data_IF_617659872989
#
_entry.id   IF_617659872989
#
_cell.length_a   1.000
_cell.length_b   1.000
_cell.length_c   1.000
_cell.angle_alpha   90.00
_cell.angle_beta   90.00
_cell.angle_gamma   90.00
#
_symmetry.space_group_name_H-M   'P 1'
#
loop_
_entity.id
_entity.type
_entity.pdbx_description
1 polymer ?
#
# COMPACT_ATOMS: atom_id res chain seq x y z
N UNK A 1 -39.86 11.16 16.00
CA UNK A 1 -38.37 11.51 16.45
C UNK A 1 -38.29 12.41 15.09
N UNK A 2 -38.17 13.99 15.27
CA UNK A 2 -37.76 14.66 14.51
C UNK A 2 -36.08 14.24 13.94
N UNK A 3 -35.17 14.08 13.07
CA UNK A 3 -34.32 13.65 12.81
C UNK A 3 -33.52 15.62 12.65
N UNK A 4 -32.91 15.83 13.96
CA UNK A 4 -32.44 17.02 13.54
C UNK A 4 -31.13 16.89 12.41
N UNK A 5 -31.35 17.20 11.16
CA UNK A 5 -30.55 17.22 9.84
C UNK A 5 -30.31 18.32 9.65
N UNK A 6 -29.30 18.59 9.72
CA UNK A 6 -28.39 19.79 8.67
C UNK A 6 -27.44 19.60 7.63
N UNK A 7 -28.43 20.72 6.78
CA UNK A 7 -28.03 20.62 5.35
C UNK A 7 -26.98 21.44 5.21
N UNK A 8 -25.62 21.30 4.56
CA UNK A 8 -24.83 23.04 4.37
C UNK A 8 -24.94 22.59 2.78
N UNK A 9 -24.85 23.65 1.93
CA UNK A 9 -24.30 23.73 0.34
C UNK A 9 -22.92 24.85 0.16
N UNK A 10 -22.35 24.64 -0.93
CA UNK A 10 -22.08 25.70 -1.15
C UNK A 10 -20.62 25.97 -0.72
N UNK A 11 -19.74 25.22 -1.09
CA UNK A 11 -18.36 25.26 0.29
C UNK A 11 -18.51 25.04 1.38
N UNK A 12 -18.28 24.15 1.86
CA UNK A 12 -18.82 23.45 3.46
C UNK A 12 -17.22 23.21 4.26
N UNK A 13 -17.61 23.65 5.46
CA UNK A 13 -16.02 24.00 6.17
C UNK A 13 -16.92 23.41 7.83
N UNK A 14 -15.80 22.29 7.89
CA UNK A 14 -16.57 21.94 9.12
C UNK A 14 -15.35 21.49 9.94
N UNK A 15 -15.21 22.37 11.42
CA UNK A 15 -13.92 21.99 12.55
C UNK A 15 -15.01 21.17 13.39
N UNK A 16 -14.64 20.14 14.22
CA UNK A 16 -14.87 19.09 15.24
C UNK A 16 -13.71 18.84 15.52
N UNK A 17 -13.87 18.93 16.78
CA UNK A 17 -12.54 18.94 17.78
C UNK A 17 -10.94 18.66 16.85
N UNK A 18 -10.61 17.53 16.21
CA UNK A 18 -9.12 17.65 16.14
C UNK A 18 -9.61 17.54 14.50
N UNK A 19 -10.75 16.90 13.91
CA UNK A 19 -10.90 17.12 12.83
C UNK A 19 -11.22 18.64 11.95
N UNK A 20 -10.32 18.82 10.55
CA UNK A 20 -10.81 20.02 10.26
C UNK A 20 -10.73 19.42 8.44
N UNK A 21 -12.61 19.51 8.20
CA UNK A 21 -13.04 19.07 6.84
C UNK A 21 -13.66 20.28 5.84
N UNK A 22 -13.68 19.99 4.75
CA UNK A 22 -14.04 20.81 3.84
C UNK A 22 -14.66 19.85 2.96
N UNK A 23 -15.96 20.28 1.88
CA UNK A 23 -16.17 19.57 0.67
C UNK A 23 -17.77 20.31 0.02
N UNK A 24 -18.09 20.10 -0.92
CA UNK A 24 -19.14 21.52 -1.29
C UNK A 24 -20.76 21.00 -0.94
N UNK A 25 -20.86 20.29 -0.33
CA UNK A 25 -22.09 19.82 0.25
C UNK A 25 -21.69 19.21 1.91
N UNK A 26 -22.44 18.94 2.73
CA UNK A 26 -22.45 18.48 3.85
C UNK A 26 -24.29 17.94 4.75
N UNK A 27 -23.87 16.74 4.81
CA UNK A 27 -25.54 16.49 6.05
C UNK A 27 -24.94 16.22 7.25
N UNK A 28 -25.25 16.46 8.19
CA UNK A 28 -25.15 16.65 9.87
C UNK A 28 -25.96 15.81 10.52
N UNK A 29 -26.17 14.93 10.99
CA UNK A 29 -27.17 14.08 11.89
C UNK A 29 -26.71 14.60 13.26
N UNK A 30 -27.39 15.42 14.28
CA UNK A 30 -27.46 15.69 15.31
C UNK A 30 -28.38 15.20 16.57
N UNK A 31 -27.69 14.81 17.45
CA UNK A 31 -28.52 14.29 18.86
C UNK A 31 -28.96 15.48 19.14
N UNK A 32 -30.25 15.27 20.21
CA UNK A 32 -30.62 16.05 21.22
C UNK A 32 -30.03 17.21 21.70
N UNK A 33 -28.67 17.08 22.15
CA UNK A 33 -27.36 17.67 22.90
C UNK A 33 -26.91 18.63 21.73
N UNK A 34 -27.20 18.22 20.85
CA UNK A 34 -26.66 19.06 19.58
C UNK A 34 -25.10 18.65 19.27
N UNK A 35 -24.71 17.48 19.32
CA UNK A 35 -23.47 16.36 19.05
C UNK A 35 -23.81 15.78 17.84
N UNK A 36 -22.77 15.91 16.99
CA UNK A 36 -22.84 15.23 15.97
C UNK A 36 -22.68 13.55 16.48
N UNK A 37 -23.50 13.28 15.44
CA UNK A 37 -24.17 11.69 15.52
C UNK A 37 -23.58 11.27 13.76
N UNK A 38 -23.42 12.31 12.65
CA UNK A 38 -23.17 11.40 11.72
C UNK A 38 -22.57 12.89 11.13
N UNK A 39 -21.58 12.42 10.21
CA UNK A 39 -20.97 13.82 9.13
C UNK A 39 -20.95 13.27 7.98
N UNK A 40 -21.77 13.54 7.00
CA UNK A 40 -21.45 13.07 4.94
C UNK A 40 -20.95 14.00 4.46
N UNK A 41 -20.23 14.33 4.23
CA UNK A 41 -19.41 15.22 3.29
C UNK A 41 -19.41 14.49 2.26
N UNK A 42 -20.23 15.46 0.75
CA UNK A 42 -20.33 15.03 -0.49
C UNK A 42 -19.60 16.03 -1.06
N UNK A 43 -19.04 15.64 -2.60
CA UNK A 43 -18.08 16.25 -2.99
C UNK A 43 -16.87 16.80 -2.91
N UNK A 44 -15.46 16.24 -3.58
CA UNK A 44 -14.07 16.59 -3.07
C UNK A 44 -14.48 17.63 -1.61
N UNK A 45 -14.79 16.02 -0.85
CA UNK A 45 -14.21 15.94 0.31
C UNK A 45 -13.12 15.64 0.37
N UNK A 46 -12.75 16.88 1.82
CA UNK A 46 -11.15 16.28 2.18
C UNK A 46 -11.58 16.20 3.63
N UNK A 47 -10.66 15.72 4.80
CA UNK A 47 -10.89 15.37 5.91
C UNK A 47 -8.83 15.86 6.75
N UNK A 48 -8.81 16.54 7.32
CA UNK A 48 -7.39 16.60 7.79
C UNK A 48 -7.52 16.64 9.28
N UNK A 49 -6.94 15.39 10.23
CA UNK A 49 -6.63 15.07 11.20
C UNK A 49 -5.44 14.90 11.70
N UNK A 50 -4.48 15.81 12.39
CA UNK A 50 -3.23 15.69 12.53
C UNK A 50 -2.07 15.52 11.53
N UNK A 51 -1.17 14.22 11.34
CA UNK A 51 -0.62 14.17 10.13
C UNK A 51 -1.02 13.11 9.14
N UNK A 52 -2.63 13.02 9.16
CA UNK A 52 -3.25 12.42 8.28
C UNK A 52 -4.36 13.00 7.29
N UNK A 53 -4.29 13.36 5.63
CA UNK A 53 -5.28 13.38 5.02
C UNK A 53 -5.53 12.50 4.30
N UNK A 54 -7.27 12.68 4.29
CA UNK A 54 -7.93 12.15 3.26
C UNK A 54 -9.40 12.80 2.50
N UNK A 55 -8.75 12.49 1.16
CA UNK A 55 -9.53 13.13 -0.26
C UNK A 55 -10.59 11.96 -0.56
N UNK A 56 -11.68 11.91 -1.03
CA UNK A 56 -12.43 11.49 -1.54
C UNK A 56 -14.02 12.28 -2.20
N UNK A 57 -14.73 11.53 -3.58
CA UNK A 57 -15.91 12.08 -3.67
C UNK A 57 -16.71 12.24 -2.68
N UNK A 58 -17.07 11.18 -1.43
CA UNK A 58 -17.71 11.40 -0.10
C UNK A 58 -17.01 10.65 1.61
N UNK A 59 -17.18 11.71 1.90
CA UNK A 59 -16.52 10.92 3.37
C UNK A 59 -17.68 11.06 4.43
N UNK A 60 -17.53 9.60 4.99
CA UNK A 60 -18.59 9.80 6.33
C UNK A 60 -18.24 9.08 7.23
N UNK A 61 -18.38 10.07 8.17
CA UNK A 61 -18.23 9.91 9.49
C UNK A 61 -18.98 9.69 10.53
N UNK A 62 -18.61 8.72 11.18
CA UNK A 62 -19.51 8.12 12.58
C UNK A 62 -18.98 8.46 13.96
N UNK A 63 -19.03 9.32 14.55
CA UNK A 63 -18.35 9.81 16.28
C UNK A 63 -19.09 8.62 16.77
N UNK A 64 -19.83 8.17 16.65
CA UNK A 64 -20.37 7.21 17.91
C UNK A 64 -19.63 5.49 17.63
N UNK A 65 -19.48 5.10 16.39
CA UNK A 65 -18.45 4.22 16.06
C UNK A 65 -17.24 4.40 15.98
N UNK A 66 -16.81 5.55 15.92
CA UNK A 66 -15.59 6.46 15.78
C UNK A 66 -14.93 5.60 13.99
N UNK A 67 -15.58 5.51 13.06
CA UNK A 67 -15.66 5.23 11.92
C UNK A 67 -15.59 6.24 10.97
N UNK A 68 -14.60 6.21 9.93
CA UNK A 68 -14.73 6.85 9.12
C UNK A 68 -14.29 5.88 7.39
N UNK A 69 -15.48 6.11 7.00
CA UNK A 69 -15.68 5.73 5.13
C UNK A 69 -15.38 7.17 4.09
N UNK A 70 -14.72 6.75 3.11
CA UNK A 70 -13.99 7.12 2.18
C UNK A 70 -14.27 6.25 0.61
N UNK A 71 -15.18 7.68 -0.03
CA UNK A 71 -15.62 6.54 -1.09
C UNK A 71 -15.22 7.48 -2.68
N UNK A 72 -15.85 6.88 -3.64
CA UNK A 72 -15.63 7.55 -5.41
C UNK A 72 -14.19 8.28 -5.08
N UNK A 73 -12.94 7.15 -5.96
CA UNK A 73 -11.66 7.64 -5.40
C UNK A 73 -10.86 8.12 -4.29
N UNK A 74 -11.15 7.55 -3.17
CA UNK A 74 -10.37 7.79 -2.01
C UNK A 74 -9.07 7.60 -2.02
N UNK A 75 -8.26 8.42 -1.70
CA UNK A 75 -6.92 8.50 -1.09
C UNK A 75 -6.51 9.10 0.19
N UNK A 76 -6.17 8.41 0.75
CA UNK A 76 -5.40 8.72 2.01
C UNK A 76 -3.64 8.91 2.18
N UNK A 77 -3.35 9.84 2.99
CA UNK A 77 -1.87 10.06 3.26
C UNK A 77 -1.59 10.32 4.73
N UNK A 78 -0.82 9.84 5.04
CA UNK A 78 -0.06 10.15 6.38
C UNK A 78 1.60 10.11 6.57
N UNK A 79 2.22 10.99 7.54
CA UNK A 79 3.82 10.80 7.86
C UNK A 79 4.15 10.23 8.97
N UNK A 80 4.85 9.09 8.86
CA UNK A 80 5.12 8.38 10.01
C UNK A 80 5.65 9.14 10.91
N UNK A 81 6.74 8.39 12.34
CA UNK A 81 7.50 9.19 12.78
C UNK A 81 9.22 9.39 12.05
N UNK A 82 9.57 8.54 11.42
CA UNK A 82 11.12 8.43 10.42
C UNK A 82 10.65 9.72 9.44
N UNK A 83 9.63 10.53 9.35
CA UNK A 83 9.00 11.35 8.27
C UNK A 83 8.66 10.53 6.75
N UNK A 84 8.91 9.48 6.80
CA UNK A 84 7.81 8.64 5.58
C UNK A 84 6.74 8.86 5.18
N UNK A 85 6.37 9.22 3.94
CA UNK A 85 5.42 9.49 3.50
C UNK A 85 4.55 7.80 3.03
N UNK A 86 3.35 8.02 3.51
CA UNK A 86 2.65 6.47 2.91
C UNK A 86 1.31 7.28 1.91
N UNK A 87 1.27 6.70 0.95
CA UNK A 87 0.07 7.20 0.30
C UNK A 87 -0.70 5.57 -0.34
N UNK A 88 -2.14 5.77 -0.42
CA UNK A 88 -3.22 4.87 -0.55
C UNK A 88 -4.44 5.58 -1.08
N UNK A 89 -4.21 4.61 -2.45
CA UNK A 89 -5.16 5.31 -3.52
C UNK A 89 -6.05 3.94 -3.65
N UNK A 90 -7.55 4.10 -3.62
CA UNK A 90 -8.45 3.01 -4.00
C UNK A 90 -9.81 3.77 -4.49
N UNK A 91 -10.91 3.18 -3.86
CA UNK A 91 -12.34 3.04 -4.87
C UNK A 91 -13.16 3.69 -3.07
N UNK A 92 -12.89 2.64 -2.74
CA UNK A 92 -13.69 2.92 -1.45
C UNK A 92 -12.21 2.58 0.31
N UNK A 93 -12.42 3.45 0.82
CA UNK A 93 -11.66 3.14 2.62
C UNK A 93 -12.53 2.73 3.38
N UNK A 94 -12.36 2.23 4.33
CA UNK A 94 -12.80 2.32 5.69
C UNK A 94 -11.77 2.11 7.15
N UNK A 95 -11.84 3.06 7.85
CA UNK A 95 -11.16 3.46 9.14
C UNK A 95 -11.45 3.24 10.21
N UNK A 96 -11.55 1.88 10.99
CA UNK A 96 -11.85 2.47 12.24
C UNK A 96 -11.19 2.75 13.17
N UNK A 97 -11.27 3.62 14.06
CA UNK A 97 -10.18 4.45 15.27
C UNK A 97 -10.38 3.59 15.82
N UNK A 98 -11.50 2.99 16.58
CA UNK A 98 -11.08 1.64 18.11
C UNK A 98 -10.25 0.76 17.51
N UNK A 99 -10.31 0.43 16.56
CA UNK A 99 -9.37 -0.64 15.90
C UNK A 99 -7.95 -0.49 15.77
N UNK A 100 -7.97 0.86 14.82
CA UNK A 100 -7.24 1.02 13.97
C UNK A 100 -6.66 0.62 12.83
N UNK A 101 -7.71 0.14 12.59
CA UNK A 101 -7.80 -1.49 11.24
C UNK A 101 -8.12 -0.05 9.44
N UNK A 102 -7.25 -0.34 8.65
CA UNK A 102 -7.88 0.31 7.46
C UNK A 102 -8.13 -0.69 6.55
N UNK A 103 -9.61 -0.64 5.98
CA UNK A 103 -9.57 -1.70 5.13
C UNK A 103 -9.72 -0.52 3.73
N UNK A 104 -9.37 -0.81 2.75
CA UNK A 104 -9.29 -0.25 1.64
C UNK A 104 -9.27 -1.30 0.23
N UNK A 105 -10.22 -0.86 -0.62
CA UNK A 105 -10.64 -1.69 -1.93
C UNK A 105 -10.98 -1.31 -2.97
N UNK A 106 -11.22 -1.90 -3.99
CA UNK A 106 -11.00 -1.30 -5.60
C UNK A 106 -9.81 -0.34 -5.90
N UNK A 107 -9.19 -1.04 -7.23
CA UNK A 107 -7.63 -0.43 -7.46
C UNK A 107 -6.91 0.26 -6.22
N UNK A 108 -6.95 -0.90 -5.57
CA UNK A 108 -5.84 -0.26 -4.49
C UNK A 108 -4.21 -0.28 -5.49
N UNK A 109 -3.69 0.94 -4.97
CA UNK A 109 -2.45 1.32 -5.03
C UNK A 109 -1.88 1.98 -3.40
N UNK A 110 -0.87 1.59 -3.16
CA UNK A 110 0.06 1.69 -1.78
C UNK A 110 1.19 2.08 -2.64
N UNK A 111 2.17 3.18 -1.90
CA UNK A 111 3.16 3.87 -1.94
C UNK A 111 3.63 3.98 -0.67
N UNK A 112 4.76 3.35 -0.54
CA UNK A 112 5.63 3.19 0.83
C UNK A 112 7.54 3.21 0.85
N UNK A 113 7.79 4.17 0.59
CA UNK A 113 9.69 4.17 0.45
C UNK A 113 9.45 3.96 -1.31
N UNK A 114 10.36 2.84 -1.39
CA UNK A 114 10.68 2.22 -2.46
C UNK A 114 9.61 0.58 -2.72
N UNK A 115 8.35 0.71 -2.31
CA UNK A 115 7.31 -0.30 -2.19
C UNK A 115 6.26 0.43 -3.09
N UNK A 116 5.67 -0.20 -4.13
CA UNK A 116 4.63 0.08 -4.84
C UNK A 116 3.86 -1.57 -4.95
N UNK A 117 2.48 -1.53 -4.33
CA UNK A 117 1.51 -2.87 -4.24
C UNK A 117 0.53 -2.30 -4.73
N UNK A 118 0.03 -3.02 -5.25
CA UNK A 118 -1.24 -3.04 -5.94
C UNK A 118 -2.16 -4.07 -6.00
N UNK A 119 -3.73 -4.17 -6.40
CA UNK A 119 -4.13 -5.06 -5.70
C UNK A 119 -5.68 -4.38 -5.84
N UNK A 120 -6.67 -5.59 -5.36
CA UNK A 120 -8.43 -5.27 -5.37
C UNK A 120 -8.39 -4.90 -3.76
N UNK A 121 -7.67 -5.45 -2.84
CA UNK A 121 -8.36 -4.91 -1.56
C UNK A 121 -6.86 -5.22 -0.40
N UNK A 122 -6.94 -4.14 0.39
CA UNK A 122 -5.41 -4.04 1.68
C UNK A 122 -6.22 -4.43 2.75
N UNK A 123 -6.01 -4.77 3.68
CA UNK A 123 -5.98 -4.46 5.41
C UNK A 123 -4.92 -3.99 5.83
N UNK A 124 -4.90 -3.06 6.51
CA UNK A 124 -3.67 -2.32 6.86
C UNK A 124 -4.03 -2.87 9.13
N UNK A 125 -3.58 -3.56 9.34
CA UNK A 125 -3.90 -4.06 10.91
C UNK A 125 -2.64 -3.75 11.62
N UNK A 126 -2.89 -2.77 13.17
CA UNK A 126 -2.13 -2.63 13.57
C UNK A 126 -1.43 -3.45 14.80
N UNK A 127 -0.01 -3.08 15.15
CA UNK A 127 0.42 -3.71 16.24
C UNK A 127 -0.07 -4.15 16.90
N UNK A 128 -0.24 -4.57 18.17
CA UNK A 128 -1.08 -4.46 19.20
C UNK A 128 -0.68 -4.20 20.74
N UNK A 129 0.95 -3.40 21.00
CA UNK A 129 1.13 -2.97 21.66
C UNK A 129 1.07 -1.31 21.61
N UNK A 130 1.74 -0.62 19.74
CA UNK A 130 1.62 0.20 19.41
C UNK A 130 0.39 1.22 19.19
N UNK A 131 -0.38 -0.28 18.55
CA UNK A 131 -1.55 0.63 17.93
C UNK A 131 -1.12 1.48 16.56
N UNK A 132 0.50 1.31 15.92
CA UNK A 132 0.79 1.50 14.71
C UNK A 132 0.58 0.50 13.56
N UNK A 133 0.55 1.12 12.30
CA UNK A 133 0.13 -0.36 11.44
C UNK A 133 1.59 -0.48 10.88
N UNK A 134 1.33 -2.18 11.22
CA UNK A 134 2.46 -2.99 11.26
C UNK A 134 2.47 -4.39 10.37
N UNK A 135 1.02 -5.06 10.24
CA UNK A 135 0.49 -5.56 9.21
C UNK A 135 -0.15 -5.09 8.14
N UNK A 136 0.24 -5.77 6.98
CA UNK A 136 -0.43 -5.40 6.09
C UNK A 136 -0.66 -6.41 4.76
N UNK A 137 -1.92 -6.74 4.69
CA UNK A 137 -3.00 -8.19 3.87
C UNK A 137 -3.28 -8.03 3.04
N UNK A 138 -2.88 -8.47 1.60
CA UNK A 138 -3.37 -8.13 0.79
C UNK A 138 -4.12 -9.59 0.36
N UNK A 139 -5.49 -9.21 -0.47
CA UNK A 139 -6.41 -10.55 -1.22
C UNK A 139 -6.70 -10.19 -1.99
N UNK A 140 -6.57 -11.01 -3.15
CA UNK A 140 -6.95 -11.65 -4.20
C UNK A 140 -6.11 -10.73 -5.14
N UNK A 141 -5.70 -11.41 -6.50
CA UNK A 141 -4.17 -11.14 -7.19
C UNK A 141 -3.66 -9.99 -7.17
N UNK A 142 -2.77 -10.08 -6.19
CA UNK A 142 -1.76 -8.66 -5.73
C UNK A 142 -0.50 -8.79 -6.51
N UNK A 143 0.00 -7.35 -6.38
CA UNK A 143 1.85 -6.85 -6.69
C UNK A 143 2.21 -6.49 -5.74
N UNK A 144 3.74 -6.85 -5.36
CA UNK A 144 4.34 -5.60 -4.91
C UNK A 144 5.51 -5.63 -5.80
N UNK A 145 5.82 -4.05 -5.73
CA UNK A 145 7.04 -4.48 -6.78
C UNK A 145 7.88 -3.47 -5.89
N UNK A 146 9.48 -3.69 -5.90
CA UNK A 146 10.32 -3.29 -5.07
C UNK A 146 11.66 -3.50 -5.69
N UNK A 147 11.76 -2.22 -6.17
CA UNK A 147 12.82 -1.82 -6.97
C UNK A 147 12.54 -2.24 -8.25
N UNK A 148 13.71 -3.43 -8.68
CA UNK A 148 13.72 -4.16 -9.70
C UNK A 148 13.00 -5.58 -9.40
N UNK A 149 12.54 -5.72 -8.40
CA UNK A 149 11.79 -7.10 -7.83
C UNK A 149 10.27 -6.87 -7.97
N UNK A 150 9.44 -8.17 -8.73
CA UNK A 150 8.21 -7.56 -8.27
C UNK A 150 7.42 -9.54 -7.82
N UNK A 151 6.80 -8.88 -7.10
CA UNK A 151 6.06 -10.78 -6.85
C UNK A 151 4.46 -10.25 -7.08
N UNK A 152 4.12 -11.54 -7.32
CA UNK A 152 2.25 -11.55 -7.65
C UNK A 152 1.98 -12.79 -6.64
N UNK A 153 1.17 -12.38 -6.25
CA UNK A 153 0.08 -14.19 -5.36
C UNK A 153 -1.19 -13.47 -5.08
N UNK A 154 -1.94 -14.18 -4.69
CA UNK A 154 -3.21 -14.32 -4.78
C UNK A 154 -3.45 -13.77 -3.43
N UNK A 155 -2.70 -13.95 -2.31
CA UNK A 155 -2.51 -13.42 -1.12
C UNK A 155 -0.90 -12.87 -0.72
N UNK A 156 -0.86 -11.57 -0.32
CA UNK A 156 0.38 -11.61 0.07
C UNK A 156 0.11 -10.48 1.43
N UNK A 157 0.49 -10.88 2.17
CA UNK A 157 1.44 -10.52 3.76
C UNK A 157 2.66 -9.67 3.93
N UNK A 158 2.70 -8.15 4.06
CA UNK A 158 3.33 -7.79 4.59
C UNK A 158 4.10 -7.23 5.93
N UNK A 159 5.07 -7.17 6.57
CA UNK A 159 5.22 -6.74 7.77
C UNK A 159 5.92 -5.30 7.74
N UNK A 160 5.67 -3.95 8.84
CA UNK A 160 6.39 -3.01 7.83
C UNK A 160 7.83 -2.79 9.15
N UNK A 161 7.59 -3.83 9.98
CA UNK A 161 8.73 -4.01 11.04
C UNK A 161 9.12 -5.24 11.23
N UNK A 162 10.28 -6.05 11.45
CA UNK A 162 10.98 -5.90 10.19
C UNK A 162 10.15 -6.04 9.10
N UNK A 163 10.83 -5.13 7.44
CA UNK A 163 10.27 -5.26 6.73
C UNK A 163 10.31 -6.81 5.80
N UNK A 164 9.25 -7.47 6.08
CA UNK A 164 9.72 -8.28 5.42
C UNK A 164 7.95 -9.05 4.55
N UNK A 165 7.79 -9.92 4.24
CA UNK A 165 6.65 -10.42 3.16
C UNK A 165 6.67 -11.69 2.75
N UNK A 166 5.48 -12.23 2.95
CA UNK A 166 5.52 -13.89 3.02
C UNK A 166 3.78 -13.64 1.48
N UNK A 167 4.11 -15.33 0.91
CA UNK A 167 3.39 -14.69 -0.68
C UNK A 167 2.68 -15.91 -0.64
N UNK A 168 1.06 -16.44 -0.76
CA UNK A 168 0.43 -17.50 -1.09
C UNK A 168 -0.62 -17.64 -2.02
N UNK A 169 -0.51 -18.35 -2.88
CA UNK A 169 -1.61 -19.01 -3.93
C UNK A 169 -0.68 -18.17 -5.53
N UNK A 170 -1.07 -19.21 -6.09
CA UNK A 170 -0.36 -18.91 -7.85
C UNK A 170 0.81 -17.72 -7.84
N UNK A 171 1.90 -18.23 -6.77
CA UNK A 171 3.02 -16.95 -6.87
C UNK A 171 3.71 -16.88 -8.04
N UNK A 172 4.20 -15.89 -8.67
CA UNK A 172 5.27 -15.51 -9.77
C UNK A 172 5.88 -14.49 -9.08
N UNK A 173 7.18 -14.68 -9.42
CA UNK A 173 8.32 -13.60 -8.89
C UNK A 173 9.23 -13.05 -10.58
N UNK A 174 9.50 -12.13 -10.51
CA UNK A 174 10.00 -11.50 -11.47
C UNK A 174 11.46 -11.07 -10.44
N UNK A 175 12.73 -10.46 -11.82
CA UNK A 175 13.76 -9.99 -11.11
C UNK A 175 14.15 -9.37 -12.57
N UNK A 176 14.44 -8.16 -12.27
CA UNK A 176 15.14 -7.53 -13.76
C UNK A 176 16.59 -7.11 -13.51
N UNK A 177 17.63 -7.50 -13.82
CA UNK A 177 18.95 -7.54 -14.02
C UNK A 177 19.03 -6.08 -15.17
N UNK A 178 19.18 -5.09 -13.60
CA UNK A 178 20.00 -3.45 -14.61
C UNK A 178 21.34 -3.90 -15.28
N UNK A 179 21.75 -4.47 -16.55
CA UNK A 179 23.13 -4.10 -17.22
C UNK A 179 24.03 -3.01 -16.85
N UNK A 180 25.03 -3.53 -16.77
CA UNK A 180 26.27 -2.02 -16.65
C UNK A 180 26.62 -2.58 -18.29
N UNK A 181 26.07 -1.56 -19.25
CA UNK A 181 25.97 -1.53 -20.11
C UNK A 181 27.06 -0.46 -20.43
N UNK A 182 28.53 0.07 -20.18
CA UNK A 182 29.58 0.52 -20.22
C UNK A 182 30.29 -0.20 -21.34
N UNK A 183 30.28 0.47 -22.50
CA UNK A 183 31.15 0.31 -23.45
C UNK A 183 31.90 -0.75 -24.29
N UNK A 184 31.98 -1.90 -25.36
CA UNK A 184 33.00 -1.89 -26.52
C UNK A 184 32.20 -1.47 -27.73
N UNK A 185 33.30 -1.04 -28.52
CA UNK A 185 32.89 -0.44 -30.21
C UNK A 185 32.20 -1.29 -31.10
N UNK A 186 31.90 -0.55 -32.02
CA UNK A 186 31.84 -1.24 -33.25
C UNK A 186 32.48 -2.10 -33.94
N UNK A 187 32.04 -2.89 -34.73
CA UNK A 187 32.40 -3.54 -36.34
C UNK A 187 31.62 -4.10 -36.68
N UNK A 188 31.02 -3.95 -37.91
CA UNK A 188 30.10 -4.54 -39.26
C UNK A 188 30.17 -6.37 -39.22
N UNK A 189 28.86 -6.34 -40.06
CA UNK A 189 28.73 -7.64 -40.58
C UNK A 189 29.73 -8.75 -41.26
N UNK A 190 29.39 -9.63 -41.34
CA UNK A 190 28.97 -10.80 -41.91
C UNK A 190 28.87 -12.09 -41.23
N UNK A 191 27.55 -13.37 -42.12
CA UNK A 191 27.48 -14.57 -41.42
C UNK A 191 28.31 -15.27 -42.30
N UNK A 192 28.63 -16.55 -41.90
CA UNK A 192 27.95 -17.45 -42.91
C UNK A 192 28.00 -18.93 -41.57
N UNK A 193 27.21 -20.32 -42.49
CA UNK A 193 26.94 -21.23 -42.28
C UNK A 193 27.64 -22.24 -41.52
N UNK A 194 27.21 -22.87 -40.75
CA UNK A 194 27.70 -24.86 -40.70
C UNK A 194 28.79 -25.44 -41.17
N UNK A 195 29.34 -26.11 -40.06
CA UNK A 195 29.92 -27.28 -39.97
C UNK A 195 29.71 -28.15 -38.53
N UNK A 196 29.40 -29.58 -38.82
CA UNK A 196 28.85 -31.05 -37.43
C UNK A 196 30.69 -31.29 -36.68
N UNK A 197 30.76 -31.01 -35.49
CA UNK A 197 31.61 -32.09 -34.94
C UNK A 197 31.89 -32.34 -33.33
N UNK A 198 31.19 -33.36 -32.68
CA UNK A 198 31.67 -34.31 -31.59
C UNK A 198 31.94 -33.45 -30.14
N UNK A 199 31.30 -34.07 -29.39
CA UNK A 199 31.27 -34.13 -27.98
C UNK A 199 32.88 -34.43 -27.26
N UNK A 200 32.79 -33.67 -26.01
CA UNK A 200 33.18 -34.54 -25.22
C UNK A 200 32.91 -33.96 -23.86
N UNK A 201 31.98 -34.90 -22.87
CA UNK A 201 31.80 -34.38 -21.22
C UNK A 201 33.00 -34.51 -20.78
N UNK A 202 33.15 -33.67 -20.03
CA UNK A 202 34.40 -33.63 -18.75
C UNK A 202 33.49 -33.07 -17.66
N UNK A 203 33.77 -34.17 -16.52
CA UNK A 203 33.55 -34.31 -15.49
C UNK A 203 34.08 -33.52 -14.61
N UNK A 204 33.69 -32.67 -13.32
CA UNK A 204 34.70 -32.16 -12.35
C UNK A 204 34.69 -33.11 -11.56
N UNK A 205 36.33 -34.02 -11.14
CA UNK A 205 36.63 -34.38 -10.56
C UNK A 205 36.62 -33.52 -9.14
N UNK A 206 36.13 -34.76 -8.09
CA UNK A 206 36.14 -34.23 -6.40
C UNK A 206 37.14 -34.43 -5.66
N UNK A 207 38.14 -34.28 -6.05
CA UNK A 207 39.82 -35.14 -4.94
C UNK A 207 40.45 -33.63 -4.70
N UNK A 208 40.41 -32.75 -5.09
CA UNK A 208 41.58 -31.25 -4.86
C UNK A 208 41.25 -30.40 -3.57
N UNK A 209 40.72 -30.90 -2.58
CA UNK A 209 41.02 -30.55 -1.66
C UNK A 209 41.44 -31.03 -0.21
N UNK A 210 42.26 -31.19 0.39
CA UNK A 210 42.50 -31.80 1.31
C UNK A 210 43.13 -30.80 2.19
N UNK A 211 43.49 -31.09 3.84
CA UNK A 211 43.52 -29.77 4.29
C UNK A 211 44.81 -29.86 5.30
N UNK A 212 44.84 -28.40 5.10
CA UNK A 212 46.07 -28.12 6.03
C UNK A 212 45.80 -27.86 7.92
N UNK A 213 46.14 -28.35 8.66
CA UNK A 213 45.72 -27.95 9.86
C UNK A 213 47.36 -28.05 10.08
N UNK A 214 48.00 -27.39 11.29
CA UNK A 214 48.49 -27.67 12.48
C UNK A 214 49.36 -26.24 12.47
N UNK A 215 48.81 -25.59 13.78
CA UNK A 215 49.69 -25.38 15.35
C UNK A 215 50.94 -24.52 15.36
N UNK A 216 50.97 -23.25 15.71
CA UNK A 216 51.36 -23.18 16.69
C UNK A 216 51.64 -22.15 17.88
#
# INVERSE_FOLDING_TARGET
MESNIITATGNVIINYEEIKANSTNAKIKINESGKPELINLIGSAKVVQGKNIVNATNLLFNPISNELIASGSAKSQTTLEDMTQVSIWSDYQQFDQNTHTLITSGRVKIVYKDYIATGPKATFLPDTKTHKPNKIVFMGRSKIQEGSRTVEADKLELSVNPKTFTAEGNVRSQFTQIGLNNKLNSSTKKQPKTTEETNKEEKINLDDFTPVNDIK
#
